data_IF_257087924020
#
_entry.id   IF_257087924020
#
_cell.length_a   1.000
_cell.length_b   1.000
_cell.length_c   1.000
_cell.angle_alpha   90.00
_cell.angle_beta   90.00
_cell.angle_gamma   90.00
#
_symmetry.space_group_name_H-M   'P 1'
#
loop_
_entity.id
_entity.type
_entity.pdbx_description
1 polymer ?
#
# COMPACT_ATOMS: atom_id res chain seq x y z
N UNK A 1 7.22 -8.58 10.25
CA UNK A 1 5.48 -8.20 10.04
C UNK A 1 4.84 -8.70 8.94
N UNK A 2 4.34 -9.03 8.76
CA UNK A 2 2.73 -9.13 7.49
C UNK A 2 2.88 -7.73 7.30
N UNK A 3 2.76 -7.50 5.75
CA UNK A 3 2.01 -6.15 5.76
C UNK A 3 0.72 -6.38 6.17
N UNK A 4 0.40 -5.61 7.13
CA UNK A 4 -1.05 -5.79 7.11
C UNK A 4 -2.22 -4.64 6.10
N UNK A 5 -3.02 -5.57 5.39
CA UNK A 5 -3.61 -4.55 4.70
C UNK A 5 -4.86 -4.34 5.81
N UNK A 6 -5.22 -3.25 4.81
CA UNK A 6 -6.28 -2.28 5.68
C UNK A 6 -7.81 -3.09 4.65
N UNK A 7 -8.70 -3.25 5.06
CA UNK A 7 -9.93 -3.64 3.89
C UNK A 7 -10.74 -2.70 4.15
N UNK A 8 -11.46 -2.23 3.04
CA UNK A 8 -12.99 -1.38 3.11
C UNK A 8 -14.00 -1.58 2.38
N UNK A 9 -14.73 -2.26 2.94
CA UNK A 9 -16.00 -2.64 2.05
C UNK A 9 -16.46 -1.41 1.15
N UNK A 10 -16.89 -0.99 -0.14
CA UNK A 10 -17.21 0.08 -0.23
C UNK A 10 -18.41 -0.34 -1.47
N UNK A 11 -19.18 0.61 -1.84
CA UNK A 11 -20.17 1.02 -3.16
C UNK A 11 -19.40 1.57 -3.95
N UNK A 12 -20.06 1.74 -5.27
CA UNK A 12 -19.56 2.43 -6.52
C UNK A 12 -20.05 2.54 -7.34
N UNK A 13 -20.83 3.97 -8.08
CA UNK A 13 -22.10 3.72 -8.71
C UNK A 13 -21.39 4.43 -10.29
N UNK A 14 -21.64 3.69 -11.25
CA UNK A 14 -21.23 4.35 -12.59
C UNK A 14 -22.46 4.70 -13.17
N UNK A 15 -23.14 5.96 -14.27
CA UNK A 15 -23.73 5.76 -14.87
C UNK A 15 -25.13 6.45 -14.26
N UNK A 16 -24.79 7.32 -13.54
CA UNK A 16 -25.73 8.28 -12.32
C UNK A 16 -26.92 7.51 -12.15
N UNK A 17 -26.14 6.14 -11.39
CA UNK A 17 -27.14 5.09 -10.79
C UNK A 17 -27.49 4.16 -11.42
N UNK A 18 -27.31 3.55 -12.99
CA UNK A 18 -27.98 2.68 -13.69
C UNK A 18 -26.25 1.20 -13.12
N UNK A 19 -25.35 1.55 -12.96
CA UNK A 19 -24.29 0.31 -12.97
C UNK A 19 -23.73 0.63 -11.22
N UNK A 20 -24.27 0.13 -10.38
CA UNK A 20 -24.06 -0.41 -9.08
C UNK A 20 -22.65 -1.21 -9.02
N UNK A 21 -21.69 -0.86 -8.35
CA UNK A 21 -20.29 -1.72 -7.94
C UNK A 21 -20.80 -2.15 -6.59
N UNK A 22 -20.57 -3.46 -6.09
CA UNK A 22 -19.78 -3.76 -4.82
C UNK A 22 -18.74 -4.79 -4.58
N UNK A 23 -18.09 -3.63 -3.65
CA UNK A 23 -16.16 -4.20 -3.88
C UNK A 23 -15.80 -4.02 -2.40
N UNK A 24 -14.43 -4.63 -2.07
CA UNK A 24 -13.88 -4.62 -1.46
C UNK A 24 -12.52 -3.88 -1.71
N UNK A 25 -11.58 -2.28 -0.92
CA UNK A 25 -10.62 -2.25 -1.34
C UNK A 25 -9.56 -2.42 -0.66
N UNK A 26 -8.51 -3.21 -0.61
CA UNK A 26 -7.03 -3.29 -0.24
C UNK A 26 -6.17 -2.33 0.28
N UNK A 27 -5.81 -1.80 1.12
CA UNK A 27 -4.83 -1.33 1.17
C UNK A 27 -3.73 -1.62 2.22
N UNK A 28 -2.42 -0.82 1.55
CA UNK A 28 -1.44 -1.57 1.51
C UNK A 28 0.09 -0.59 1.39
N UNK A 29 1.30 -0.71 2.19
CA UNK A 29 2.54 0.25 1.99
C UNK A 29 3.05 -0.01 0.48
N UNK A 30 2.55 -1.22 -0.29
CA UNK A 30 2.78 -1.07 -2.12
C UNK A 30 1.69 -0.69 -2.85
N UNK A 31 0.49 -0.47 -2.12
CA UNK A 31 -0.97 0.42 -2.72
C UNK A 31 -2.06 -0.34 -2.50
N UNK A 32 -2.84 0.16 -4.04
CA UNK A 32 -4.30 -0.47 -3.86
C UNK A 32 -4.62 -1.30 -4.13
N UNK A 33 -5.42 -2.72 -3.96
CA UNK A 33 -6.20 -3.70 -4.54
C UNK A 33 -7.62 -3.49 -4.40
N UNK A 34 -8.40 -3.31 -5.53
CA UNK A 34 -9.79 -2.66 -5.81
C UNK A 34 -10.34 -4.28 -6.29
N UNK A 35 -11.34 -4.70 -5.62
CA UNK A 35 -11.70 -5.98 -5.98
C UNK A 35 -13.33 -5.69 -5.81
N UNK A 36 -14.29 -5.86 -7.30
CA UNK A 36 -15.66 -5.07 -7.26
C UNK A 36 -16.66 -6.03 -7.88
N UNK A 37 -17.47 -6.53 -8.09
CA UNK A 37 -18.30 -7.01 -9.01
C UNK A 37 -19.46 -5.95 -9.32
N UNK A 38 -19.61 -5.77 -11.08
CA UNK A 38 -20.70 -5.29 -11.05
C UNK A 38 -21.66 -5.80 -11.57
N UNK A 39 -22.86 -4.75 -10.89
CA UNK A 39 -24.33 -5.37 -10.93
C UNK A 39 -25.34 -4.43 -11.95
N UNK A 40 -26.04 -4.72 -13.11
CA UNK A 40 -26.45 -3.65 -14.13
C UNK A 40 -28.25 -3.84 -13.13
N UNK A 41 -28.80 -2.79 -12.33
CA UNK A 41 -29.96 -2.38 -12.03
C UNK A 41 -30.18 -4.08 -11.10
N UNK A 42 -29.61 -4.35 -10.35
CA UNK A 42 -29.68 -5.24 -9.33
C UNK A 42 -30.02 -6.97 -9.57
N UNK A 43 -29.98 -7.14 -11.62
CA UNK A 43 -30.45 -8.40 -11.57
C UNK A 43 -29.19 -9.42 -12.77
N UNK A 44 -28.30 -8.98 -13.10
CA UNK A 44 -26.89 -9.45 -13.45
C UNK A 44 -25.96 -8.73 -12.65
N UNK A 45 -25.36 -10.00 -11.81
CA UNK A 45 -23.84 -9.67 -11.48
C UNK A 45 -23.10 -10.40 -12.53
N UNK A 46 -22.11 -8.77 -12.90
CA UNK A 46 -20.40 -9.91 -13.46
C UNK A 46 -19.82 -9.91 -12.58
N UNK A 47 -18.74 -10.96 -13.33
CA UNK A 47 -17.66 -11.62 -12.66
C UNK A 47 -16.74 -10.48 -11.88
N UNK A 48 -16.67 -11.08 -10.75
CA UNK A 48 -15.23 -10.32 -9.92
C UNK A 48 -14.02 -10.11 -10.72
N UNK A 49 -14.16 -8.52 -10.63
CA UNK A 49 -12.93 -7.93 -11.52
C UNK A 49 -11.53 -7.63 -10.17
N UNK A 50 -10.52 -7.60 -10.72
CA UNK A 50 -9.51 -7.28 -9.71
C UNK A 50 -8.31 -6.81 -10.10
N UNK A 51 -8.68 -4.92 -9.80
CA UNK A 51 -7.67 -4.53 -10.14
C UNK A 51 -6.78 -3.81 -9.03
N UNK A 52 -5.24 -3.53 -9.25
CA UNK A 52 -3.94 -3.49 -8.75
C UNK A 52 -3.39 -1.68 -9.42
N UNK A 53 -3.39 -0.90 -8.30
CA UNK A 53 -3.21 0.23 -7.97
C UNK A 53 -1.58 0.26 -7.45
N UNK A 54 -1.08 0.77 -8.20
CA UNK A 54 0.10 0.88 -7.46
C UNK A 54 0.58 2.23 -7.15
N UNK A 55 1.41 2.55 -5.76
CA UNK A 55 1.41 3.80 -5.53
C UNK A 55 1.75 4.78 -6.76
N UNK A 56 2.42 4.73 -7.50
CA UNK A 56 2.80 5.92 -8.89
C UNK A 56 1.83 6.16 -9.50
N UNK A 57 0.56 4.77 -9.72
CA UNK A 57 -0.51 5.42 -10.41
C UNK A 57 -1.46 6.29 -9.81
N UNK A 58 -1.08 6.65 -8.36
CA UNK A 58 -1.95 7.49 -7.49
C UNK A 58 -1.23 8.95 -7.73
N UNK A 59 -2.48 9.88 -8.48
CA UNK A 59 -1.93 11.18 -7.90
C UNK A 59 -2.56 11.71 -6.62
N UNK A 60 -3.75 11.29 -6.70
CA UNK A 60 -4.31 11.98 -4.98
C UNK A 60 -5.26 10.94 -4.38
N UNK A 61 -5.77 11.03 -3.21
CA UNK A 61 -6.05 10.00 -2.55
C UNK A 61 -7.00 11.07 -1.89
N UNK A 62 -8.63 11.46 -1.49
CA UNK A 62 -9.10 12.12 -0.50
C UNK A 62 -10.09 11.52 0.04
N UNK A 63 -10.71 11.55 1.52
CA UNK A 63 -11.08 10.82 2.31
C UNK A 63 -12.53 12.29 2.48
N UNK A 64 -13.81 11.97 2.06
CA UNK A 64 -14.66 12.77 2.13
C UNK A 64 -15.59 12.58 2.77
N UNK A 65 -14.96 12.72 4.12
CA UNK A 65 -16.47 12.50 5.63
C UNK A 65 -17.90 13.65 4.93
N UNK A 66 -18.69 12.37 4.84
CA UNK A 66 -20.35 12.87 4.98
C UNK A 66 -21.01 13.15 5.76
N UNK A 67 -21.83 13.57 5.76
CA UNK A 67 -22.66 14.17 7.09
C UNK A 67 -22.83 13.08 7.92
N UNK A 68 -22.94 13.60 9.12
CA UNK A 68 -23.14 12.02 10.56
C UNK A 68 -22.24 10.92 10.24
N UNK A 69 -21.35 10.94 9.25
CA UNK A 69 -20.80 9.92 8.92
C UNK A 69 -21.26 8.81 8.14
N UNK A 70 -22.54 9.11 7.48
CA UNK A 70 -23.17 8.12 6.60
C UNK A 70 -23.21 8.28 5.25
N UNK A 71 -22.36 9.04 4.50
CA UNK A 71 -22.07 9.44 3.37
C UNK A 71 -20.77 9.91 2.77
N UNK A 72 -19.74 8.70 3.93
CA UNK A 72 -18.62 8.92 3.42
C UNK A 72 -17.68 8.41 2.25
N UNK A 73 -17.39 9.21 1.86
CA UNK A 73 -17.07 8.89 0.49
C UNK A 73 -15.26 8.69 0.32
N UNK A 74 -14.76 7.96 -0.32
CA UNK A 74 -13.34 8.15 -0.62
C UNK A 74 -13.02 8.60 -2.47
N UNK A 75 -12.17 9.20 -2.61
CA UNK A 75 -12.16 9.81 -3.71
C UNK A 75 -10.36 9.71 -4.63
N UNK A 76 -10.36 8.57 -5.40
CA UNK A 76 -9.07 8.04 -5.70
C UNK A 76 -8.62 8.62 -7.14
N UNK A 77 -7.83 9.86 -7.74
CA UNK A 77 -7.46 9.99 -8.71
C UNK A 77 -6.17 9.26 -9.24
N UNK A 78 -6.32 8.67 -10.47
CA UNK A 78 -5.14 8.21 -10.93
C UNK A 78 -4.22 8.91 -12.40
N UNK A 79 -3.19 9.01 -12.37
CA UNK A 79 -2.61 9.15 -13.45
C UNK A 79 -3.06 7.76 -14.52
N UNK A 80 -3.06 6.85 -14.46
CA UNK A 80 -3.13 5.91 -15.34
C UNK A 80 -4.59 5.60 -16.35
N UNK A 81 -4.84 6.34 -17.43
CA UNK A 81 -5.73 6.06 -18.35
C UNK A 81 -6.74 4.66 -18.39
N UNK A 82 -5.61 4.03 -18.56
CA UNK A 82 -6.24 2.36 -18.65
C UNK A 82 -6.51 1.79 -17.36
N UNK A 83 -5.88 1.76 -16.11
CA UNK A 83 -6.58 1.02 -14.89
C UNK A 83 -7.93 1.94 -14.57
N UNK A 84 -8.12 3.23 -15.15
CA UNK A 84 -9.33 4.16 -14.54
C UNK A 84 -10.30 3.88 -15.47
N UNK A 85 -10.08 3.31 -16.42
CA UNK A 85 -11.39 2.60 -17.91
C UNK A 85 -11.24 0.96 -16.91
N UNK A 86 -10.68 0.63 -16.27
CA UNK A 86 -11.27 -0.75 -15.59
C UNK A 86 -11.46 -0.91 -14.75
N UNK A 87 -11.71 0.54 -13.81
CA UNK A 87 -12.27 0.48 -12.48
C UNK A 87 -13.47 1.59 -12.50
N UNK A 88 -15.09 1.22 -11.85
CA UNK A 88 -15.48 2.41 -11.82
C UNK A 88 -15.65 3.74 -11.26
N UNK A 89 -15.51 4.35 -12.32
CA UNK A 89 -15.03 5.75 -12.54
C UNK A 89 -15.82 6.98 -12.89
N UNK A 90 -16.01 7.85 -12.47
CA UNK A 90 -17.04 8.93 -12.55
C UNK A 90 -16.16 10.05 -12.87
N UNK A 91 -15.99 10.82 -14.30
CA UNK A 91 -15.03 11.93 -14.31
C UNK A 91 -13.40 12.03 -13.90
N UNK A 92 -12.89 10.65 -14.61
CA UNK A 92 -11.72 10.75 -13.91
C UNK A 92 -11.42 10.54 -12.64
N UNK A 93 -12.27 10.06 -11.86
CA UNK A 93 -12.32 9.94 -10.07
C UNK A 93 -12.77 8.73 -10.16
N UNK A 94 -11.84 7.72 -8.88
CA UNK A 94 -12.90 6.81 -8.48
C UNK A 94 -13.54 6.68 -7.01
N UNK A 95 -14.66 7.05 -7.00
CA UNK A 95 -15.66 7.24 -6.04
C UNK A 95 -15.76 6.36 -5.15
N UNK A 96 -15.85 5.55 -3.67
CA UNK A 96 -15.70 4.75 -3.08
C UNK A 96 -16.67 5.28 -2.62
N UNK A 97 -18.11 4.68 -1.85
CA UNK A 97 -18.93 5.02 -1.11
C UNK A 97 -18.58 4.12 0.32
N UNK A 98 -18.55 4.43 1.81
CA UNK A 98 -18.38 3.70 2.28
C UNK A 98 -19.50 3.80 3.38
N UNK A 99 -19.98 2.19 3.79
CA UNK A 99 -20.83 2.27 5.14
C UNK A 99 -20.44 3.21 6.01
N UNK A 100 -21.42 3.54 7.38
CA UNK A 100 -21.00 3.99 8.32
C UNK A 100 -19.50 3.27 9.63
N UNK A 101 -19.97 2.03 9.30
CA UNK A 101 -19.66 0.93 10.05
C UNK A 101 -18.17 1.37 9.38
N UNK A 102 -17.67 1.44 8.35
CA UNK A 102 -16.20 1.04 7.32
C UNK A 102 -15.33 2.71 7.50
N UNK A 103 -15.97 3.46 8.20
CA UNK A 103 -15.59 4.92 8.32
C UNK A 103 -14.62 4.99 9.01
N UNK A 104 -13.81 4.44 9.89
CA UNK A 104 -12.79 4.56 10.33
C UNK A 104 -11.36 3.08 9.78
N UNK A 105 -12.25 2.81 9.36
CA UNK A 105 -10.97 1.77 8.14
C UNK A 105 -10.72 2.42 6.76
N UNK A 106 -11.76 2.88 6.29
CA UNK A 106 -11.34 3.97 4.97
C UNK A 106 -10.62 5.32 5.23
N UNK A 107 -11.14 5.92 6.71
CA UNK A 107 -10.25 7.47 6.76
C UNK A 107 -8.76 6.17 7.33
N UNK A 108 -8.56 5.16 8.14
CA UNK A 108 -7.21 5.27 8.42
C UNK A 108 -5.96 4.43 7.03
N UNK A 109 -7.37 3.78 6.25
CA UNK A 109 -6.65 3.70 4.90
C UNK A 109 -6.37 4.51 4.08
N UNK A 110 -6.77 5.94 3.84
CA UNK A 110 -6.35 6.84 3.31
C UNK A 110 -5.16 7.64 3.91
N UNK A 111 -4.86 7.73 5.05
CA UNK A 111 -4.45 8.03 6.06
C UNK A 111 -2.93 7.97 5.77
N UNK A 112 -3.20 6.12 5.33
CA UNK A 112 -1.65 5.82 5.24
C UNK A 112 -1.31 5.61 4.20
N UNK A 113 -2.24 5.73 2.50
CA UNK A 113 -1.54 6.35 1.32
C UNK A 113 -1.32 7.36 1.41
N UNK A 114 -1.42 8.72 2.07
CA UNK A 114 -1.55 9.76 2.05
C UNK A 114 -0.02 10.15 2.33
N UNK A 115 -0.13 9.16 4.08
CA UNK A 115 1.48 9.09 4.34
C UNK A 115 2.98 8.77 3.48
N UNK A 116 2.57 7.69 2.85
CA UNK A 116 3.27 6.90 1.89
C UNK A 116 3.71 8.17 0.55
N UNK A 117 2.68 8.68 -0.02
CA UNK A 117 2.54 9.31 -1.20
C UNK A 117 3.45 10.79 -0.61
N UNK A 118 3.57 11.54 0.65
CA UNK A 118 3.70 12.21 0.71
C UNK A 118 5.46 12.33 1.19
N UNK A 119 5.93 11.12 1.32
CA UNK A 119 7.24 10.59 1.96
C UNK A 119 7.22 10.30 2.99
N UNK A 120 6.53 10.39 4.00
CA UNK A 120 6.26 10.84 5.44
C UNK A 120 6.87 9.43 6.39
N UNK A 121 7.67 9.04 6.72
CA UNK A 121 7.85 7.44 7.40
C UNK A 121 6.64 7.65 8.64
N UNK A 122 5.83 6.81 7.82
CA UNK A 122 4.97 5.79 8.42
C UNK A 122 5.76 5.72 9.91
N UNK A 123 5.06 5.89 11.06
CA UNK A 123 5.47 5.56 12.01
C UNK A 123 5.75 4.19 12.39
N UNK A 124 7.20 4.11 13.32
CA UNK A 124 7.72 2.63 13.27
C UNK A 124 7.81 2.07 12.46
N UNK A 125 8.59 2.75 11.21
CA UNK A 125 9.27 1.46 10.30
C UNK A 125 10.78 1.25 10.88
N UNK A 126 11.09 -0.59 11.22
CA UNK A 126 12.33 -0.22 11.60
C UNK A 126 13.74 0.33 10.45
N UNK A 127 14.67 1.05 11.40
CA UNK A 127 15.39 1.66 10.78
C UNK A 127 16.03 0.50 9.08
N UNK A 128 16.28 1.22 8.21
CA UNK A 128 16.64 0.63 6.74
C UNK A 128 17.80 0.04 7.38
N UNK A 129 18.19 -1.25 7.16
CA UNK A 129 18.99 -2.23 7.64
C UNK A 129 20.26 -1.64 6.40
N UNK A 130 20.96 -1.12 6.88
CA UNK A 130 22.32 -0.54 6.10
C UNK A 130 22.71 -2.53 5.62
N UNK A 131 22.70 -2.56 4.42
CA UNK A 131 23.32 -3.72 3.53
C UNK A 131 24.50 -4.29 4.22
N UNK A 132 24.62 -5.48 4.88
CA UNK A 132 25.52 -6.29 5.55
C UNK A 132 26.50 -6.09 4.48
N UNK A 133 27.36 -5.69 3.37
CA UNK A 133 28.10 -5.26 2.69
C UNK A 133 28.96 -3.99 3.38
N UNK A 134 28.28 -3.04 4.28
CA UNK A 134 28.46 -1.83 4.59
C UNK A 134 29.54 -2.36 6.10
N UNK A 135 29.15 -3.43 6.53
CA UNK A 135 29.54 -4.45 7.74
C UNK A 135 31.16 -5.25 7.86
N UNK A 136 31.12 -5.11 6.21
CA UNK A 136 32.20 -6.57 5.85
C UNK A 136 33.82 -5.32 5.76
N UNK A 137 33.35 -4.14 5.63
CA UNK A 137 34.46 -3.01 4.76
C UNK A 137 35.82 -2.97 5.34
N UNK A 138 35.63 -3.21 6.66
CA UNK A 138 36.83 -2.94 7.79
C UNK A 138 37.80 -3.68 8.75
N UNK A 139 38.61 -4.19 7.98
CA UNK A 139 39.51 -4.90 8.38
C UNK A 139 40.99 -5.24 8.03
N UNK A 140 41.37 -4.05 7.65
CA UNK A 140 43.24 -3.74 6.82
C UNK A 140 43.46 -4.59 7.58
N UNK A 141 44.22 -5.80 7.17
CA UNK A 141 44.92 -6.36 7.38
C UNK A 141 46.46 -5.99 7.90
N UNK A 142 46.55 -6.15 9.02
CA UNK A 142 48.20 -5.40 9.95
C UNK A 142 48.42 -6.72 10.08
N UNK A 143 48.94 -7.84 9.42
CA UNK A 143 49.84 -8.88 10.19
C UNK A 143 51.22 -8.20 10.69
N UNK A 144 51.41 -7.91 12.02
CA UNK A 144 52.71 -7.54 12.81
C UNK A 144 53.44 -9.30 13.20
N UNK A 145 54.10 -10.27 12.30
CA UNK A 145 54.56 -11.29 12.96
C UNK A 145 56.04 -10.92 14.03
N UNK A 146 55.55 -10.95 15.55
CA UNK A 146 56.32 -11.35 16.27
C UNK A 146 56.35 -12.37 17.25
N UNK A 147 56.60 -13.70 17.14
CA UNK A 147 56.39 -14.57 17.57
C UNK A 147 58.33 -15.08 18.25
N UNK A 148 58.73 -14.64 19.67
CA UNK A 148 59.48 -15.14 19.76
C UNK A 148 59.44 -16.70 19.87
N UNK A 149 60.09 -18.19 19.57
CA UNK A 149 60.21 -18.82 20.04
C UNK A 149 61.61 -19.31 20.49
N UNK A 150 61.58 -19.17 22.06
CA UNK A 150 62.81 -19.89 22.68
C UNK A 150 62.82 -21.34 22.37
N UNK A 151 63.98 -21.99 23.29
CA UNK A 151 63.91 -23.32 23.26
C UNK A 151 64.12 -24.34 22.58
N UNK A 152 64.89 -25.09 22.00
CA UNK A 152 65.16 -26.40 21.70
C UNK A 152 66.60 -26.75 22.25
N UNK A 153 66.87 -27.37 23.25
CA UNK A 153 68.14 -27.64 24.19
C UNK A 153 68.78 -29.20 22.79
N UNK A 154 69.85 -28.82 22.88
CA UNK A 154 71.06 -30.45 22.88
C UNK A 154 70.27 -31.33 21.83
N UNK A 155 71.54 -31.95 21.34
CA UNK A 155 72.56 -32.80 21.55
C UNK A 155 73.74 -33.25 20.42
N UNK A 156 74.95 -33.46 20.96
CA UNK A 156 76.22 -33.69 20.47
C UNK A 156 77.11 -32.81 19.49
#
# INVERSE_FOLDING_TARGET
MKPGFISVPFKADTGDGLYESNGIGKFSTAGIVIEYESKLLGLFGSKVKEVRIGLNDIVNITFKKGLFKYFSRIHIRLNNVTKLSELPNSSGKVKLKLKREDFEHGQRAVELIQSLLEGKPIGDLPPTQSPVSELIGSSEDKYKTNDLNKTRKLDD
#
